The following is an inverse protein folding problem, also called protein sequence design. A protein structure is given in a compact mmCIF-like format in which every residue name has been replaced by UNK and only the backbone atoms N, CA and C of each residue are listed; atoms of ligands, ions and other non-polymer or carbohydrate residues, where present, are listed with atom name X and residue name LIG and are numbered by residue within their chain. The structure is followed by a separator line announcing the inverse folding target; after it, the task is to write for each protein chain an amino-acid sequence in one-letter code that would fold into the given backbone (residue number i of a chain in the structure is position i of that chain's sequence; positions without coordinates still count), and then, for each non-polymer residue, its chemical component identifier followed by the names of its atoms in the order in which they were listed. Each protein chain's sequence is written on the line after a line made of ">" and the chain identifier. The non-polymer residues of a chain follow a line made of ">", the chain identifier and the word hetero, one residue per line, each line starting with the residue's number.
data_IF_853720025807
#
_entry.id   IF_853720025807
#
_cell.length_a   1.000
_cell.length_b   1.000
_cell.length_c   1.000
_cell.angle_alpha   90.00
_cell.angle_beta   90.00
_cell.angle_gamma   90.00
#
_symmetry.space_group_name_H-M   'P 1'
#
loop_
_entity.id
_entity.type
_entity.pdbx_description
1 polymer ?
#
# COMPACT_ATOMS: atom_id res chain seq x y z
N UNK A 1 38.47 -13.67 -42.01
CA UNK A 1 38.40 -12.80 -41.34
C UNK A 1 38.37 -11.27 -41.24
N UNK A 2 37.28 -11.17 -40.22
CA UNK A 2 36.39 -10.32 -39.90
C UNK A 2 34.89 -10.33 -39.61
N UNK A 3 34.59 -10.87 -38.20
CA UNK A 3 33.45 -11.30 -37.77
C UNK A 3 33.07 -9.92 -36.92
N UNK A 4 31.64 -9.43 -36.94
CA UNK A 4 31.18 -8.22 -36.89
C UNK A 4 31.22 -8.23 -35.33
N UNK A 5 30.67 -6.87 -34.43
CA UNK A 5 31.25 -7.06 -33.15
C UNK A 5 29.89 -7.84 -31.99
N UNK A 6 30.14 -8.47 -31.15
CA UNK A 6 29.36 -8.49 -30.02
C UNK A 6 29.43 -7.54 -29.16
N UNK A 7 27.88 -7.18 -29.77
CA UNK A 7 27.28 -5.94 -28.55
C UNK A 7 25.68 -6.42 -28.45
N UNK A 8 25.28 -7.30 -27.03
CA UNK A 8 24.43 -7.57 -26.44
C UNK A 8 24.49 -7.39 -25.27
N UNK A 9 24.33 -6.11 -24.33
CA UNK A 9 24.91 -6.36 -22.84
C UNK A 9 23.91 -5.96 -22.61
N UNK A 10 22.93 -7.14 -21.89
CA UNK A 10 22.54 -7.11 -20.78
C UNK A 10 20.87 -6.34 -20.56
N UNK A 11 19.98 -6.82 -19.22
CA UNK A 11 20.38 -7.47 -18.71
C UNK A 11 19.12 -9.01 -18.10
N UNK A 12 19.17 -9.95 -17.90
CA UNK A 12 18.30 -10.97 -17.32
C UNK A 12 17.56 -10.38 -16.94
N UNK A 13 16.26 -10.10 -17.04
CA UNK A 13 15.02 -9.50 -15.83
C UNK A 13 13.82 -10.64 -16.45
N UNK A 14 14.71 -11.97 -15.66
CA UNK A 14 13.92 -13.52 -15.24
C UNK A 14 13.82 -13.25 -14.06
N UNK A 15 12.87 -11.98 -13.77
CA UNK A 15 12.60 -12.01 -12.40
C UNK A 15 10.74 -11.59 -11.92
N UNK A 16 10.60 -11.54 -13.39
CA UNK A 16 9.13 -11.02 -12.97
C UNK A 16 8.09 -12.07 -13.39
N UNK A 17 8.06 -13.35 -13.55
CA UNK A 17 7.05 -14.64 -14.14
C UNK A 17 6.58 -15.38 -12.99
N UNK A 18 6.51 -14.69 -11.74
CA UNK A 18 5.78 -15.35 -10.52
C UNK A 18 4.35 -14.35 -9.98
N UNK A 19 4.05 -13.25 -10.22
CA UNK A 19 3.89 -12.51 -9.13
C UNK A 19 2.64 -11.68 -10.16
N UNK A 20 1.98 -12.45 -10.74
CA UNK A 20 0.32 -12.18 -11.31
C UNK A 20 -0.98 -11.96 -9.97
N UNK A 21 -0.56 -11.73 -8.98
CA UNK A 21 -1.25 -11.61 -7.67
C UNK A 21 -1.31 -10.46 -7.11
N UNK A 22 -1.89 -9.40 -7.31
CA UNK A 22 -2.21 -7.90 -6.54
C UNK A 22 -0.61 -7.26 -7.25
N UNK A 23 -1.06 -6.00 -8.01
CA UNK A 23 0.00 -5.03 -8.37
C UNK A 23 -0.24 -4.07 -6.81
N UNK A 24 1.22 -3.86 -6.93
CA UNK A 24 1.33 -2.85 -5.63
C UNK A 24 0.10 -0.98 -5.54
N UNK A 25 -0.64 -0.45 -6.85
CA UNK A 25 -1.63 -0.17 -7.24
C UNK A 25 -2.92 -0.65 -6.35
N UNK A 26 -3.10 -1.85 -6.60
CA UNK A 26 -4.51 -2.87 -6.46
C UNK A 26 -4.27 -3.01 -4.61
N UNK A 27 -3.20 -3.41 -4.03
CA UNK A 27 -3.03 -3.50 -2.80
C UNK A 27 -3.09 -1.67 -2.01
N UNK A 28 -2.51 -0.92 -2.90
CA UNK A 28 -3.13 0.37 -1.82
C UNK A 28 -4.36 1.10 -2.24
N UNK A 29 -5.09 0.64 -3.33
CA UNK A 29 -6.71 0.73 -3.15
C UNK A 29 -7.15 0.34 -2.13
N UNK A 30 -6.63 -1.42 -2.04
CA UNK A 30 -7.48 -2.20 -1.39
C UNK A 30 -7.49 -1.74 0.34
N UNK A 31 -5.78 -1.10 0.74
CA UNK A 31 -5.48 -0.35 2.28
C UNK A 31 -6.57 0.48 2.05
N UNK A 32 -6.64 1.99 1.55
CA UNK A 32 -7.70 3.12 1.31
C UNK A 32 -8.89 2.54 1.15
N UNK A 33 -9.13 1.64 1.14
CA UNK A 33 -10.89 0.84 1.22
C UNK A 33 -10.69 0.19 2.57
N UNK A 34 -10.11 -0.13 3.15
CA UNK A 34 -10.53 -0.74 4.25
C UNK A 34 -10.35 0.91 5.81
N UNK A 35 -9.32 1.70 5.14
CA UNK A 35 -9.24 2.71 5.78
C UNK A 35 -10.58 3.74 6.18
N UNK A 36 -11.16 4.02 4.60
CA UNK A 36 -12.34 4.46 4.61
C UNK A 36 -13.16 3.81 5.34
N UNK A 37 -13.44 2.56 5.48
CA UNK A 37 -14.30 1.57 5.79
C UNK A 37 -14.51 1.88 7.60
N UNK A 38 -13.27 1.85 7.85
CA UNK A 38 -12.47 1.88 9.54
C UNK A 38 -13.59 3.30 9.99
N UNK A 39 -12.88 4.41 8.93
CA UNK A 39 -13.10 5.54 9.25
C UNK A 39 -15.04 5.78 9.46
N UNK A 40 -15.41 5.39 8.47
CA UNK A 40 -17.06 5.18 8.36
C UNK A 40 -17.37 4.87 9.90
N UNK A 41 -16.95 3.80 9.97
CA UNK A 41 -17.40 2.83 11.60
C UNK A 41 -17.22 3.63 12.50
N UNK A 42 -15.66 4.60 12.36
CA UNK A 42 -15.42 5.22 13.62
C UNK A 42 -16.70 6.35 13.68
N UNK A 43 -16.81 7.13 12.85
CA UNK A 43 -17.75 8.05 12.62
C UNK A 43 -19.32 7.84 13.12
N UNK A 44 -19.89 6.40 12.87
CA UNK A 44 -21.02 5.65 12.90
C UNK A 44 -20.64 5.70 14.85
N UNK A 45 -19.92 4.85 14.90
CA UNK A 45 -19.55 4.73 16.68
C UNK A 45 -19.57 6.21 17.48
N UNK A 46 -19.07 6.93 17.07
CA UNK A 46 -19.44 8.19 17.28
C UNK A 46 -20.47 9.30 17.60
N UNK A 47 -21.50 8.63 16.94
CA UNK A 47 -22.71 8.84 16.80
C UNK A 47 -23.77 8.63 17.99
N UNK A 48 -23.51 7.54 18.64
CA UNK A 48 -24.08 6.86 19.86
C UNK A 48 -23.85 7.34 20.87
N UNK A 49 -24.85 7.62 21.80
CA UNK A 49 -24.48 8.17 22.92
C UNK A 49 -23.70 7.34 24.07
N UNK A 50 -24.01 5.62 24.01
CA UNK A 50 -22.56 5.27 24.79
C UNK A 50 -21.94 4.15 24.31
N UNK A 51 -21.15 4.86 23.66
CA UNK A 51 -19.80 4.86 22.24
C UNK A 51 -18.45 4.15 23.45
N UNK A 52 -18.39 3.09 22.94
CA UNK A 52 -17.24 2.12 23.35
C UNK A 52 -15.74 2.69 23.06
N UNK A 53 -15.60 3.61 24.31
CA UNK A 53 -14.24 3.54 24.51
C UNK A 53 -13.23 3.17 23.73
N UNK A 54 -12.96 1.69 24.30
CA UNK A 54 -11.71 0.66 24.18
C UNK A 54 -11.90 0.37 22.82
N UNK A 55 -13.09 0.31 22.15
CA UNK A 55 -13.22 -0.17 20.60
C UNK A 55 -12.87 1.07 19.72
N UNK A 56 -13.25 2.23 20.17
CA UNK A 56 -12.76 3.37 19.58
C UNK A 56 -11.31 3.69 19.49
N UNK A 57 -11.06 3.31 20.20
CA UNK A 57 -9.36 3.46 20.51
C UNK A 57 -8.89 2.48 19.58
N UNK A 58 -9.12 1.28 19.88
CA UNK A 58 -8.45 0.02 19.05
C UNK A 58 -8.71 0.18 17.53
N UNK A 59 -9.70 0.76 17.15
CA UNK A 59 -10.45 1.41 15.54
C UNK A 59 -9.33 2.47 14.86
N UNK A 60 -9.03 3.45 15.97
CA UNK A 60 -8.10 4.88 15.82
C UNK A 60 -6.65 4.45 15.46
N UNK A 61 -6.46 3.33 16.53
CA UNK A 61 -4.89 2.32 16.42
C UNK A 61 -4.94 2.14 14.91
N UNK A 62 -6.17 0.70 14.28
CA UNK A 62 -6.07 0.28 13.37
C UNK A 62 -6.28 1.49 11.92
N UNK A 63 -6.90 2.28 12.19
CA UNK A 63 -6.83 3.65 11.09
C UNK A 63 -5.37 3.99 11.22
N UNK A 64 -4.87 4.16 11.78
CA UNK A 64 -3.11 4.80 12.15
C UNK A 64 -2.63 3.84 11.39
N UNK A 65 -2.53 2.71 11.42
CA UNK A 65 -1.65 1.53 10.97
C UNK A 65 -2.04 1.68 9.32
N UNK A 66 -3.46 1.49 9.05
CA UNK A 66 -3.58 1.71 7.78
C UNK A 66 -3.07 2.35 6.88
N UNK A 67 -2.80 4.06 7.30
CA UNK A 67 -2.21 5.15 7.24
C UNK A 67 -0.71 4.80 6.72
N UNK A 68 -0.37 4.15 7.98
CA UNK A 68 0.95 4.48 7.92
C UNK A 68 1.93 3.46 6.34
N UNK A 69 0.73 2.09 6.90
CA UNK A 69 1.04 1.14 5.74
C UNK A 69 0.74 2.10 3.79
N UNK A 70 -0.07 2.55 4.06
CA UNK A 70 -0.73 3.52 2.71
C UNK A 70 0.93 4.14 2.47
N UNK A 71 1.20 5.10 3.48
CA UNK A 71 2.25 6.24 3.10
C UNK A 71 3.68 5.15 2.61
N UNK A 72 3.90 4.51 3.38
CA UNK A 72 5.24 3.39 2.85
C UNK A 72 4.81 2.57 1.81
N UNK A 73 3.52 2.17 1.13
CA UNK A 73 3.60 1.77 -0.01
C UNK A 73 3.38 3.06 -0.72
N UNK A 74 3.30 4.41 -0.61
CA UNK A 74 3.14 5.32 -2.06
C UNK A 74 4.42 5.66 -1.56
N UNK A 75 5.63 5.67 -1.09
CA UNK A 75 6.94 5.77 -0.32
C UNK A 75 7.42 4.88 -1.91
N UNK A 76 7.40 3.77 -1.71
CA UNK A 76 7.45 2.18 -2.22
C UNK A 76 7.66 2.54 -3.81
N UNK A 77 6.67 3.45 -4.07
CA UNK A 77 6.12 3.53 -5.19
C UNK A 77 6.22 4.76 -5.76
N UNK A 78 6.46 5.69 -5.24
CA UNK A 78 7.07 7.36 -5.62
C UNK A 78 8.24 7.35 -4.17
N UNK A 79 9.60 7.51 -4.91
CA UNK A 79 10.34 7.47 -4.44
C UNK A 79 11.66 8.90 -3.87
N UNK A 80 9.83 9.59 -4.11
CA UNK A 80 10.75 11.19 -4.08
C UNK A 80 9.41 12.27 -3.32
N UNK A 81 9.19 12.02 -2.36
CA UNK A 81 8.39 12.90 -1.22
C UNK A 81 8.19 12.88 -0.10
N UNK A 82 9.19 12.56 1.11
CA UNK A 82 9.65 12.99 2.35
C UNK A 82 11.08 13.54 2.70
N UNK A 83 11.33 14.36 2.24
CA UNK A 83 12.38 15.12 2.98
C UNK A 83 11.97 16.49 3.81
#
# INVERSE_FOLDING_TARGET
>A
MSEPPQNGAGPDTDADAANELMTPGMRLLELQTKHRALDTKIAELHSYPYQNQILLQRLKKEKLRLKDAIERLKDEMIPDLNA
#
